data_IF_569861629019
#
_entry.id   IF_569861629019
#
_cell.length_a   1.000
_cell.length_b   1.000
_cell.length_c   1.000
_cell.angle_alpha   90.00
_cell.angle_beta   90.00
_cell.angle_gamma   90.00
#
_symmetry.space_group_name_H-M   'P 1'
#
loop_
_entity.id
_entity.type
_entity.pdbx_description
1 polymer ?
#
# COMPACT_ATOMS: atom_id res chain seq x y z
N UNK A 1 3.41 -20.81 18.63
CA UNK A 1 3.48 -20.82 16.86
C UNK A 1 4.44 -20.37 16.24
N UNK A 2 5.10 -20.84 15.30
CA UNK A 2 6.49 -20.63 14.89
C UNK A 2 6.65 -19.02 14.24
N UNK A 3 4.81 -18.38 13.57
CA UNK A 3 4.55 -17.28 13.08
C UNK A 3 4.07 -16.41 13.43
N UNK A 4 3.92 -16.34 14.61
CA UNK A 4 3.14 -15.10 15.27
C UNK A 4 3.39 -14.29 15.50
N UNK A 5 4.71 -13.92 15.14
CA UNK A 5 4.61 -11.70 14.57
C UNK A 5 4.05 -12.03 13.29
N UNK A 6 4.74 -12.55 12.03
CA UNK A 6 4.24 -12.08 10.71
C UNK A 6 2.63 -12.01 10.81
N UNK A 7 1.87 -13.46 11.46
CA UNK A 7 0.46 -13.00 11.68
C UNK A 7 -0.04 -11.97 12.56
N UNK A 8 0.56 -11.51 13.36
CA UNK A 8 -0.17 -10.22 14.01
C UNK A 8 0.64 -8.92 13.49
N UNK A 9 1.39 -9.32 12.58
CA UNK A 9 1.43 -7.91 11.53
C UNK A 9 0.26 -7.84 10.55
N UNK A 10 0.22 -8.99 9.92
CA UNK A 10 -0.63 -9.29 9.09
C UNK A 10 -2.06 -8.66 9.28
N UNK A 11 -2.69 -9.08 10.22
CA UNK A 11 -3.65 -8.97 10.80
C UNK A 11 -3.91 -6.87 11.44
N UNK A 12 -2.62 -6.27 11.58
CA UNK A 12 -2.70 -5.15 11.75
C UNK A 12 -2.57 -4.16 10.90
N UNK A 13 -2.09 -4.52 9.38
CA UNK A 13 -1.94 -4.16 8.01
C UNK A 13 -3.32 -4.28 7.91
N UNK A 14 -3.80 -5.20 7.71
CA UNK A 14 -5.55 -5.46 6.87
C UNK A 14 -6.28 -4.43 8.17
N UNK A 15 -6.65 -4.16 9.50
CA UNK A 15 -7.20 -3.80 9.79
C UNK A 15 -7.18 -2.40 9.74
N UNK A 16 -5.82 -2.00 9.71
CA UNK A 16 -5.47 -0.19 9.34
C UNK A 16 -6.38 -0.19 8.10
N UNK A 17 -6.03 -0.74 7.03
CA UNK A 17 -6.85 -0.50 5.64
C UNK A 17 -8.42 -0.93 5.93
N UNK A 18 -8.76 -1.42 6.88
CA UNK A 18 -10.30 -1.63 6.86
C UNK A 18 -10.73 -2.46 5.75
N UNK A 19 -9.52 -3.49 5.46
CA UNK A 19 -9.57 -4.68 4.32
C UNK A 19 -10.30 -6.04 5.56
N UNK A 20 -11.38 -6.72 4.47
CA UNK A 20 -11.25 -8.08 4.75
C UNK A 20 -10.17 -8.98 3.87
N UNK A 21 -10.16 -10.35 4.67
CA UNK A 21 -9.23 -11.20 3.90
C UNK A 21 -9.35 -11.81 2.58
N UNK A 22 -10.76 -11.56 2.15
CA UNK A 22 -11.14 -11.83 1.05
C UNK A 22 -10.79 -10.82 -0.26
N UNK A 23 -10.79 -9.78 0.81
CA UNK A 23 -10.64 -8.23 -0.38
C UNK A 23 -9.04 -7.88 -0.16
N UNK A 24 -8.58 -8.23 0.41
CA UNK A 24 -6.77 -8.49 0.10
C UNK A 24 -6.61 -9.61 -1.05
N UNK A 25 -7.48 -10.87 -0.75
CA UNK A 25 -6.80 -11.97 -2.15
C UNK A 25 -7.11 -11.13 -3.13
N UNK A 26 -8.73 -10.76 -3.27
CA UNK A 26 -8.59 -10.09 -4.81
C UNK A 26 -7.87 -9.05 -5.13
N UNK A 27 -7.46 -8.28 -4.30
CA UNK A 27 -6.41 -7.19 -4.85
C UNK A 27 -5.35 -6.95 -5.15
N UNK A 28 -4.47 -8.97 -4.13
CA UNK A 28 -3.28 -8.63 -4.49
C UNK A 28 -3.13 -9.95 -5.20
N UNK A 29 -3.71 -10.39 -5.37
CA UNK A 29 -3.95 -12.14 -6.21
C UNK A 29 -3.45 -12.81 -5.79
N UNK A 30 -3.14 -12.82 -4.13
CA UNK A 30 -2.56 -13.55 -3.20
C UNK A 30 -4.11 -14.80 -3.09
N UNK A 31 -3.64 -16.13 -2.83
CA UNK A 31 -4.81 -17.10 -2.90
C UNK A 31 -5.25 -16.99 -1.35
N UNK A 32 -6.59 -16.81 -1.20
CA UNK A 32 -7.44 -16.65 0.08
C UNK A 32 -7.17 -17.89 1.12
N UNK A 33 -6.32 -18.85 0.49
CA UNK A 33 -6.41 -19.90 1.53
C UNK A 33 -4.79 -19.42 2.07
N UNK A 34 -4.41 -18.83 1.26
CA UNK A 34 -2.61 -18.99 1.73
C UNK A 34 -2.65 -17.64 2.82
N UNK A 35 -3.45 -16.62 2.61
CA UNK A 35 -3.76 -15.56 3.58
C UNK A 35 -4.39 -16.12 5.17
N UNK A 36 -5.53 -17.38 4.81
CA UNK A 36 -5.75 -17.68 5.74
C UNK A 36 -4.45 -18.20 6.90
N UNK A 37 -4.15 -18.86 6.23
CA UNK A 37 -2.69 -19.17 7.34
C UNK A 37 -1.51 -18.92 7.47
N UNK A 38 -1.35 -17.37 6.78
CA UNK A 38 -0.73 -16.28 7.34
C UNK A 38 -1.37 -16.12 8.44
N UNK A 39 -2.59 -15.88 8.38
CA UNK A 39 -3.55 -15.04 9.96
C UNK A 39 -3.16 -15.88 10.91
N UNK A 40 -3.56 -17.33 10.83
CA UNK A 40 -3.59 -17.98 11.58
C UNK A 40 -1.66 -18.30 12.37
N UNK A 41 -1.49 -18.21 11.43
CA UNK A 41 0.59 -18.08 11.91
C UNK A 41 0.70 -19.58 11.42
N UNK A 42 0.10 -20.25 11.19
CA UNK A 42 0.52 -21.68 10.61
C UNK A 42 1.85 -21.93 9.47
N UNK A 43 1.86 -20.78 8.55
CA UNK A 43 2.72 -20.55 7.46
C UNK A 43 3.44 -19.02 7.50
N UNK A 44 4.29 -18.58 7.30
CA UNK A 44 5.11 -17.10 6.84
C UNK A 44 4.40 -16.68 5.56
N UNK A 45 4.46 -16.02 5.59
CA UNK A 45 4.30 -14.76 3.66
C UNK A 45 5.57 -15.12 2.90
N UNK A 46 5.51 -15.76 2.03
CA UNK A 46 6.94 -15.63 1.26
C UNK A 46 6.80 -14.47 0.43
N UNK A 47 8.63 -14.61 -0.08
CA UNK A 47 8.98 -12.91 -0.57
C UNK A 47 7.83 -12.52 -1.61
N UNK A 48 7.70 -13.14 -2.53
CA UNK A 48 6.54 -13.00 -3.78
C UNK A 48 5.09 -12.63 -2.91
N UNK A 49 4.33 -13.07 -2.30
CA UNK A 49 3.56 -12.83 -1.35
C UNK A 49 3.26 -11.46 -1.05
N UNK A 50 4.46 -11.46 0.27
CA UNK A 50 4.68 -10.47 0.66
C UNK A 50 5.03 -9.16 0.15
N UNK A 51 5.31 -9.24 -1.52
CA UNK A 51 5.57 -8.17 -1.90
C UNK A 51 3.88 -7.42 -2.67
N UNK A 52 3.17 -8.92 -2.98
CA UNK A 52 2.28 -8.75 -3.54
C UNK A 52 1.36 -8.02 -2.52
N UNK A 53 1.04 -8.30 -1.19
CA UNK A 53 -0.09 -7.72 -0.44
C UNK A 53 1.05 -6.59 0.30
N UNK A 54 2.31 -6.14 0.65
CA UNK A 54 2.43 -5.12 0.64
C UNK A 54 2.53 -3.88 0.06
N UNK A 55 2.24 -4.21 -1.47
CA UNK A 55 1.72 -2.94 -2.04
C UNK A 55 0.01 -2.79 -2.11
N UNK A 56 -0.94 -3.41 -1.77
CA UNK A 56 -1.90 -3.31 -1.22
C UNK A 56 -2.21 -2.66 0.45
N UNK A 57 -1.20 -2.94 1.10
CA UNK A 57 -1.80 -2.64 2.19
C UNK A 57 -0.51 -1.41 2.62
N UNK A 58 -0.18 -1.13 1.38
CA UNK A 58 1.00 0.20 1.67
C UNK A 58 1.89 -0.40 3.01
N UNK A 59 2.28 -1.35 3.50
CA UNK A 59 3.61 -1.76 3.98
C UNK A 59 5.07 -2.19 3.75
N UNK A 60 5.74 -2.29 3.84
CA UNK A 60 7.75 -2.97 3.63
C UNK A 60 7.24 -4.65 3.32
N UNK A 61 7.17 -5.01 2.38
CA UNK A 61 6.91 -6.41 2.24
C UNK A 61 7.95 -7.10 3.44
N UNK A 62 9.32 -6.93 3.84
CA UNK A 62 10.53 -7.24 4.75
C UNK A 62 9.67 -7.39 6.58
N UNK A 63 9.02 -5.87 6.31
CA UNK A 63 8.15 -6.26 7.60
C UNK A 63 6.83 -6.89 8.08
N UNK A 64 6.43 -7.28 6.83
CA UNK A 64 5.23 -8.67 6.60
C UNK A 64 6.07 -9.73 6.88
N UNK A 65 7.71 -10.09 6.48
CA UNK A 65 7.97 -11.38 6.61
C UNK A 65 8.33 -11.35 7.89
N UNK A 66 8.45 -10.62 8.84
CA UNK A 66 8.81 -10.86 10.09
C UNK A 66 10.35 -9.68 10.41
N UNK A 67 11.02 -9.17 9.81
CA UNK A 67 12.45 -8.63 9.72
C UNK A 67 12.21 -7.37 10.82
N UNK A 68 12.87 -6.86 11.42
CA UNK A 68 13.11 -5.67 11.89
C UNK A 68 13.74 -4.51 11.23
N UNK A 69 12.42 -4.22 10.71
CA UNK A 69 12.40 -3.02 9.74
C UNK A 69 10.90 -2.18 9.79
N UNK A 70 10.84 -1.11 10.08
CA UNK A 70 9.70 0.01 10.22
C UNK A 70 8.65 -0.81 9.17
N UNK A 71 7.06 -0.71 9.72
CA UNK A 71 6.10 -0.65 8.77
C UNK A 71 6.01 -0.20 7.40
N UNK A 72 6.42 0.74 7.75
CA UNK A 72 6.21 1.67 6.67
C UNK A 72 7.84 2.72 5.97
N UNK A 73 7.86 2.77 4.80
CA UNK A 73 9.60 3.63 4.65
C UNK A 73 9.03 4.62 4.86
N UNK A 74 10.17 5.19 5.67
CA UNK A 74 10.25 6.65 6.13
C UNK A 74 9.71 7.30 4.54
N UNK A 75 9.73 8.60 5.06
CA UNK A 75 8.50 9.59 4.06
C UNK A 75 9.45 9.80 3.42
N UNK A 76 11.35 10.40 3.57
CA UNK A 76 11.97 11.04 3.39
C UNK A 76 13.01 10.54 1.82
N UNK A 77 12.73 8.91 1.58
CA UNK A 77 13.26 8.58 0.57
C UNK A 77 12.17 8.48 -0.55
N UNK A 78 10.99 7.59 -0.47
CA UNK A 78 10.34 6.86 -1.28
C UNK A 78 8.98 8.10 -1.88
N UNK A 79 8.59 8.77 -1.07
CA UNK A 79 7.46 9.95 -0.91
C UNK A 79 8.56 11.19 -2.28
N UNK A 80 9.69 11.46 -1.71
CA UNK A 80 10.51 12.40 -1.89
C UNK A 80 10.54 12.00 -3.83
N UNK A 81 10.99 10.53 -4.59
CA UNK A 81 11.57 9.90 -5.30
C UNK A 81 10.37 10.16 -6.58
N UNK A 82 8.60 9.95 -5.50
CA UNK A 82 7.52 10.19 -6.51
C UNK A 82 7.03 11.44 -6.82
N UNK A 83 7.31 12.38 -5.64
CA UNK A 83 7.30 13.65 -6.01
C UNK A 83 8.01 14.14 -7.15
N UNK A 84 9.15 13.96 -7.49
CA UNK A 84 9.86 14.55 -8.05
C UNK A 84 9.87 13.88 -9.45
N UNK A 85 9.47 12.85 -9.57
CA UNK A 85 8.94 11.82 -11.06
C UNK A 85 8.27 12.26 -11.46
N UNK A 86 6.84 12.62 -10.22
CA UNK A 86 5.83 13.46 -11.04
C UNK A 86 6.00 14.88 -11.48
N UNK A 87 7.14 15.82 -10.54
CA UNK A 87 7.26 17.28 -11.28
C UNK A 87 8.02 16.92 -12.65
N UNK A 88 9.20 16.18 -12.89
CA UNK A 88 9.39 15.40 -14.30
C UNK A 88 8.49 15.25 -15.18
N UNK A 89 7.35 14.34 -15.03
CA UNK A 89 6.85 13.96 -15.43
C UNK A 89 5.59 15.32 -16.20
N UNK A 90 5.09 15.84 -15.09
CA UNK A 90 4.33 17.23 -15.55
C UNK A 90 5.25 18.53 -16.37
N UNK A 91 6.43 18.20 -16.18
CA UNK A 91 7.13 19.37 -17.14
C UNK A 91 7.43 19.07 -18.17
N UNK A 92 7.12 18.02 -19.01
CA UNK A 92 7.24 17.26 -20.47
C UNK A 92 5.67 17.88 -20.81
N UNK A 93 4.99 18.38 -20.00
CA UNK A 93 3.44 18.47 -20.73
C UNK A 93 3.84 20.14 -21.50
N UNK A 94 2.99 20.31 -22.36
CA UNK A 94 2.61 21.34 -22.89
C UNK A 94 1.82 22.12 -21.99
N UNK A 95 1.94 23.99 -22.10
CA UNK A 95 1.23 24.53 -21.16
C UNK A 95 -0.42 24.38 -21.15
N UNK A 96 -1.38 23.89 -22.47
CA UNK A 96 -2.75 23.15 -22.19
C UNK A 96 -2.55 21.95 -21.11
N UNK A 97 -1.71 21.36 -21.67
CA UNK A 97 -2.04 19.94 -20.95
C UNK A 97 -1.67 20.09 -19.62
N UNK A 98 -1.37 20.85 -18.67
CA UNK A 98 -0.32 21.39 -17.51
C UNK A 98 -1.49 21.98 -16.67
N UNK A 99 -2.33 23.04 -17.65
CA UNK A 99 -3.54 23.76 -17.26
C UNK A 99 -4.74 22.34 -17.22
N UNK A 100 -4.86 21.83 -17.35
CA UNK A 100 -5.67 20.57 -17.67
C UNK A 100 -5.46 19.39 -16.25
N UNK A 101 -4.25 19.18 -16.08
CA UNK A 101 -4.01 18.42 -14.68
C UNK A 101 -4.02 19.51 -13.60
N UNK A 102 -4.32 20.60 -13.92
CA UNK A 102 -4.51 21.17 -12.49
C UNK A 102 -5.51 21.24 -11.98
N UNK A 103 -6.44 21.15 -13.47
CA UNK A 103 -8.12 21.88 -13.16
C UNK A 103 -8.64 19.91 -12.99
N UNK A 104 -7.95 19.36 -13.11
CA UNK A 104 -8.06 17.60 -12.62
C UNK A 104 -7.93 17.59 -10.83
N UNK A 105 -6.98 17.99 -10.63
CA UNK A 105 -6.20 17.79 -9.04
C UNK A 105 -7.16 18.94 -8.17
N UNK A 106 -7.57 20.02 -8.80
CA UNK A 106 -8.22 21.37 -8.48
C UNK A 106 -9.60 20.07 -7.67
N UNK A 107 -10.18 20.13 -8.76
CA UNK A 107 -11.61 19.12 -8.64
C UNK A 107 -11.40 18.26 -7.14
N UNK A 108 -10.43 17.15 -7.75
CA UNK A 108 -10.33 16.01 -6.76
C UNK A 108 -10.33 16.55 -5.38
N UNK A 109 -9.40 17.92 -5.06
CA UNK A 109 -9.40 18.28 -3.52
C UNK A 109 -10.66 18.67 -3.21
N UNK A 110 -11.47 19.65 -4.26
CA UNK A 110 -12.61 20.16 -4.32
C UNK A 110 -14.18 19.42 -3.53
N UNK A 111 -13.77 17.93 -4.51
CA UNK A 111 -14.77 16.87 -4.23
C UNK A 111 -14.28 16.44 -2.29
N UNK A 112 -13.03 16.34 -2.47
CA UNK A 112 -12.56 16.04 -1.07
C UNK A 112 -12.75 16.42 0.37
N UNK A 113 -12.95 17.99 -0.17
CA UNK A 113 -13.61 18.90 1.17
C UNK A 113 -14.95 18.49 1.06
N UNK A 114 -15.76 18.93 0.19
CA UNK A 114 -17.09 18.10 0.36
C UNK A 114 -17.48 16.95 0.90
N UNK A 115 -16.71 16.17 0.91
CA UNK A 115 -17.19 14.81 1.69
C UNK A 115 -16.46 14.85 3.20
N UNK A 116 -15.65 15.39 3.60
CA UNK A 116 -15.12 15.60 4.44
C UNK A 116 -16.29 16.66 6.09
N UNK A 117 -17.15 17.32 5.04
CA UNK A 117 -18.47 18.45 5.69
C UNK A 117 -19.41 17.47 5.45
#
# INVERSE_FOLDING_TARGET
>A
MKNELTAKRLRQAISEMNLKPQELADLSGVNKASISQYLNGSHAPSNISSGKMGKILNVDPLWLMGFDVPMRKTKDESEANKDFELLEKFSLLNDNEKEMVIGMIDLMISKKKRSET
#
